data_IF_648516838116
#
_entry.id   IF_648516838116
#
_cell.length_a   1.000
_cell.length_b   1.000
_cell.length_c   1.000
_cell.angle_alpha   90.00
_cell.angle_beta   90.00
_cell.angle_gamma   90.00
#
_symmetry.space_group_name_H-M   'P 1'
#
loop_
_entity.id
_entity.type
_entity.pdbx_description
1 polymer ?
#
# COMPACT_ATOMS: atom_id res chain seq x y z
N UNK A 1 -15.91 -32.27 9.87
CA UNK A 1 -15.90 -32.04 8.63
C UNK A 1 -15.77 -29.98 8.42
N UNK A 2 -15.57 -30.00 7.36
CA UNK A 2 -15.20 -27.99 7.24
C UNK A 2 -16.90 -27.57 5.79
N UNK A 3 -16.80 -26.32 6.19
CA UNK A 3 -17.96 -26.04 5.11
C UNK A 3 -17.31 -25.97 3.91
N UNK A 4 -18.40 -26.02 3.12
CA UNK A 4 -18.24 -26.71 1.88
C UNK A 4 -18.09 -28.20 1.42
N UNK A 5 -18.04 -29.15 2.61
CA UNK A 5 -18.17 -30.84 2.22
C UNK A 5 -19.40 -30.93 2.38
N UNK A 6 -20.22 -31.98 1.37
CA UNK A 6 -21.05 -32.89 1.73
C UNK A 6 -21.42 -34.13 2.85
N UNK A 7 -21.69 -34.24 3.56
CA UNK A 7 -22.18 -34.94 4.45
C UNK A 7 -23.26 -36.13 3.31
N UNK A 8 -23.06 -37.14 3.84
CA UNK A 8 -23.98 -38.28 3.90
C UNK A 8 -24.31 -39.04 4.67
N UNK A 9 -25.75 -39.07 4.96
CA UNK A 9 -26.28 -40.35 5.65
C UNK A 9 -26.47 -41.94 5.43
N UNK A 10 -25.93 -42.50 6.00
CA UNK A 10 -25.92 -44.19 5.62
C UNK A 10 -27.03 -44.81 7.08
N UNK A 11 -28.26 -45.22 6.43
CA UNK A 11 -29.09 -45.99 6.76
C UNK A 11 -28.37 -48.03 6.84
N UNK A 12 -28.74 -48.77 7.90
CA UNK A 12 -28.49 -49.73 8.06
C UNK A 12 -28.99 -50.52 7.06
N UNK A 13 -29.62 -50.41 5.58
CA UNK A 13 -30.94 -50.87 5.08
C UNK A 13 -32.32 -50.62 5.95
N UNK A 14 -33.31 -49.96 4.69
CA UNK A 14 -34.65 -50.95 5.27
C UNK A 14 -35.01 -52.10 5.53
N UNK A 15 -35.53 -52.35 6.11
CA UNK A 15 -36.15 -53.71 7.03
C UNK A 15 -37.14 -53.59 7.62
N UNK A 16 -38.11 -54.21 6.92
CA UNK A 16 -39.42 -53.75 7.39
C UNK A 16 -40.62 -54.46 6.32
N UNK A 17 -42.11 -54.76 6.69
CA UNK A 17 -42.82 -55.27 5.78
C UNK A 17 -44.23 -54.49 5.92
N UNK A 18 -45.12 -53.55 5.68
CA UNK A 18 -44.57 -53.24 4.46
C UNK A 18 -43.05 -52.68 4.08
N UNK A 19 -42.29 -52.49 2.97
CA UNK A 19 -41.08 -51.64 3.37
C UNK A 19 -41.40 -50.04 3.49
N UNK A 20 -40.71 -49.44 4.30
CA UNK A 20 -40.99 -48.58 4.94
C UNK A 20 -39.93 -47.47 3.75
N UNK A 21 -40.77 -45.87 3.85
CA UNK A 21 -40.34 -44.76 3.26
C UNK A 21 -39.13 -44.13 3.80
N UNK A 22 -38.61 -43.90 3.67
CA UNK A 22 -37.26 -43.46 4.55
C UNK A 22 -37.18 -41.78 4.36
N UNK A 23 -36.91 -40.80 5.80
CA UNK A 23 -37.01 -39.62 5.39
C UNK A 23 -35.01 -39.32 5.90
N UNK A 24 -34.45 -38.36 5.72
CA UNK A 24 -33.40 -37.76 6.12
C UNK A 24 -33.25 -35.81 6.86
N UNK A 25 -34.25 -35.87 7.78
CA UNK A 25 -34.06 -34.10 8.05
C UNK A 25 -32.62 -34.05 9.05
N UNK A 26 -32.12 -33.00 8.16
CA UNK A 26 -30.94 -32.81 9.06
C UNK A 26 -30.84 -31.64 10.08
N UNK A 27 -30.18 -31.98 11.30
CA UNK A 27 -30.46 -30.19 12.16
C UNK A 27 -28.83 -29.90 12.74
N UNK A 28 -29.47 -28.59 13.07
CA UNK A 28 -28.28 -27.96 13.13
C UNK A 28 -28.50 -27.40 14.95
N UNK A 29 -27.64 -27.76 15.51
CA UNK A 29 -27.64 -27.27 17.00
C UNK A 29 -28.96 -28.37 17.88
N UNK A 30 -29.33 -29.54 17.13
CA UNK A 30 -30.65 -30.38 17.22
C UNK A 30 -32.20 -29.40 16.70
N UNK A 31 -31.83 -28.32 15.88
CA UNK A 31 -32.75 -27.70 15.44
C UNK A 31 -32.83 -28.16 13.90
N UNK A 32 -33.91 -27.90 13.26
CA UNK A 32 -34.20 -28.79 11.77
C UNK A 32 -33.72 -27.89 10.76
N UNK A 33 -32.84 -28.28 10.02
CA UNK A 33 -32.84 -27.79 8.64
C UNK A 33 -33.26 -27.48 7.75
N UNK A 34 -34.25 -26.13 7.38
CA UNK A 34 -35.41 -26.14 6.72
C UNK A 34 -34.95 -26.81 4.91
N UNK A 35 -35.82 -27.56 4.96
CA UNK A 35 -35.97 -28.48 3.45
C UNK A 35 -34.50 -29.46 2.80
N UNK A 36 -33.68 -29.53 4.12
CA UNK A 36 -32.70 -30.60 4.45
C UNK A 36 -32.87 -31.98 4.32
N UNK A 37 -33.79 -33.02 3.70
CA UNK A 37 -34.24 -33.79 4.00
C UNK A 37 -34.28 -35.11 2.53
N UNK A 38 -32.94 -35.01 2.22
CA UNK A 38 -31.96 -35.51 1.38
C UNK A 38 -31.18 -36.52 1.82
N UNK A 39 -30.70 -37.80 1.80
CA UNK A 39 -29.44 -38.71 2.18
C UNK A 39 -28.23 -37.73 1.97
N UNK A 40 -27.96 -36.55 1.50
CA UNK A 40 -26.66 -35.78 1.37
C UNK A 40 -26.75 -34.04 2.01
N UNK A 41 -26.69 -33.89 2.60
CA UNK A 41 -26.12 -32.27 2.92
C UNK A 41 -25.04 -31.75 2.75
N UNK A 42 -25.12 -30.76 1.67
CA UNK A 42 -23.66 -29.38 2.07
C UNK A 42 -23.86 -28.65 2.31
N UNK A 43 -22.55 -29.01 3.17
CA UNK A 43 -22.25 -27.66 4.62
C UNK A 43 -22.40 -26.64 3.99
N UNK A 44 -22.58 -25.11 4.64
CA UNK A 44 -22.80 -23.91 3.98
C UNK A 44 -22.09 -23.28 5.05
N UNK A 45 -21.49 -22.00 5.07
CA UNK A 45 -21.37 -20.86 5.66
C UNK A 45 -22.20 -21.19 7.18
N UNK A 46 -23.48 -20.80 6.99
CA UNK A 46 -24.00 -20.74 7.75
C UNK A 46 -23.99 -21.69 9.22
N UNK A 47 -23.74 -23.21 8.53
CA UNK A 47 -23.29 -24.39 9.32
C UNK A 47 -21.76 -24.23 10.21
N UNK A 48 -21.11 -23.07 9.86
CA UNK A 48 -19.99 -22.89 10.81
C UNK A 48 -20.13 -23.21 12.28
N UNK A 49 -19.48 -23.62 13.12
CA UNK A 49 -19.40 -23.94 14.45
C UNK A 49 -20.53 -24.95 15.16
N UNK A 50 -21.62 -25.16 14.09
CA UNK A 50 -22.83 -25.76 14.61
C UNK A 50 -22.58 -27.35 14.76
N UNK A 51 -23.13 -28.15 15.93
CA UNK A 51 -23.44 -30.02 15.96
C UNK A 51 -24.01 -29.94 14.21
N UNK A 52 -23.44 -30.54 13.63
CA UNK A 52 -24.80 -31.44 12.87
C UNK A 52 -24.82 -32.57 12.40
N UNK A 53 -26.53 -33.02 12.81
CA UNK A 53 -26.30 -34.29 12.92
C UNK A 53 -27.80 -34.76 11.62
N UNK A 54 -27.87 -36.16 11.66
CA UNK A 54 -29.18 -35.99 10.72
C UNK A 54 -30.52 -37.08 11.38
N UNK A 55 -31.29 -36.86 11.33
CA UNK A 55 -32.53 -37.78 11.94
C UNK A 55 -32.75 -38.55 10.52
N UNK A 56 -32.62 -40.07 10.57
CA UNK A 56 -32.86 -40.83 9.81
C UNK A 56 -34.48 -41.65 10.18
N UNK A 57 -35.29 -41.50 9.28
CA UNK A 57 -37.02 -41.17 9.83
C UNK A 57 -37.34 -42.63 8.66
N UNK A 58 -37.97 -44.06 8.88
CA UNK A 58 -38.41 -44.81 8.57
C UNK A 58 -40.11 -45.03 8.56
N UNK A 59 -40.72 -44.90 7.69
CA UNK A 59 -42.20 -45.19 8.09
C UNK A 59 -42.63 -46.22 7.15
N UNK A 60 -44.24 -46.86 8.36
CA UNK A 60 -44.55 -47.78 6.83
C UNK A 60 -46.29 -47.54 7.70
N UNK A 61 -47.13 -48.24 7.00
CA UNK A 61 -48.71 -48.02 7.09
C UNK A 61 -49.01 -48.82 8.82
N UNK A 62 -47.81 -49.19 9.47
CA UNK A 62 -47.63 -49.96 10.76
C UNK A 62 -47.11 -49.09 11.18
N UNK A 63 -46.15 -48.26 11.42
CA UNK A 63 -45.59 -46.99 12.43
C UNK A 63 -44.55 -46.45 11.65
N UNK A 64 -43.62 -45.77 12.59
CA UNK A 64 -42.14 -44.97 12.31
C UNK A 64 -41.03 -45.37 13.29
N UNK A 65 -40.19 -45.58 12.83
CA UNK A 65 -38.97 -45.89 13.26
C UNK A 65 -37.86 -44.42 13.25
N UNK A 66 -37.32 -44.11 14.35
CA UNK A 66 -36.28 -42.86 14.14
C UNK A 66 -34.99 -43.20 14.86
N UNK A 67 -33.74 -42.92 14.21
CA UNK A 67 -32.53 -42.65 15.01
C UNK A 67 -31.62 -41.32 14.48
N UNK A 68 -31.22 -40.43 15.42
CA UNK A 68 -30.55 -39.78 14.77
C UNK A 68 -29.24 -39.79 15.59
N UNK A 69 -28.40 -39.42 14.34
CA UNK A 69 -26.66 -39.67 14.46
C UNK A 69 -26.02 -38.67 15.74
N UNK A 70 -24.88 -38.79 16.23
CA UNK A 70 -24.34 -38.42 17.35
C UNK A 70 -23.96 -36.65 16.32
N UNK A 71 -23.62 -35.69 16.50
CA UNK A 71 -23.68 -34.63 16.17
C UNK A 71 -21.95 -34.25 15.82
N UNK A 72 -21.68 -33.73 14.34
CA UNK A 72 -20.49 -33.30 14.40
C UNK A 72 -20.45 -32.01 14.20
N UNK A 73 -19.11 -31.30 14.96
CA UNK A 73 -19.09 -29.67 14.85
C UNK A 73 -18.49 -29.32 13.29
N UNK A 74 -18.84 -28.61 12.85
CA UNK A 74 -18.23 -27.94 11.33
C UNK A 74 -17.61 -27.35 11.38
N UNK A 75 -16.63 -27.35 10.74
CA UNK A 75 -14.85 -26.51 11.01
C UNK A 75 -14.90 -25.20 9.91
N UNK A 76 -14.44 -24.38 10.38
CA UNK A 76 -14.39 -23.48 9.32
C UNK A 76 -13.22 -23.46 8.10
N UNK A 77 -13.01 -22.74 6.87
CA UNK A 77 -11.77 -22.76 5.98
C UNK A 77 -10.79 -21.64 6.22
N UNK A 78 -9.47 -21.94 6.75
CA UNK A 78 -8.43 -21.03 6.54
C UNK A 78 -8.79 -19.81 5.45
N UNK A 79 -8.44 -18.82 6.27
CA UNK A 79 -8.31 -17.21 5.24
C UNK A 79 -7.14 -17.33 3.96
N UNK A 80 -7.39 -17.05 3.11
CA UNK A 80 -6.68 -16.76 1.30
C UNK A 80 -6.64 -15.23 1.14
N UNK A 81 -5.54 -14.55 0.61
CA UNK A 81 -5.30 -13.27 0.06
C UNK A 81 -4.12 -13.80 -1.16
N UNK A 82 -5.05 -13.11 -2.46
CA UNK A 82 -4.24 -13.50 -3.53
C UNK A 82 -3.17 -12.15 -4.27
N UNK A 83 -3.58 -11.33 -3.57
CA UNK A 83 -2.88 -9.80 -3.57
C UNK A 83 -3.15 -9.14 -3.00
N UNK A 84 -1.83 -8.34 -3.12
CA UNK A 84 -1.53 -6.93 -1.88
C UNK A 84 -1.09 -5.77 -2.58
N UNK A 85 -1.56 -4.65 -2.96
CA UNK A 85 -1.18 -3.89 -3.65
C UNK A 85 -1.02 -2.08 -2.82
N UNK A 86 -0.22 -1.45 -3.74
CA UNK A 86 -0.54 0.04 -3.18
C UNK A 86 -0.86 1.14 -4.30
N UNK A 87 -1.39 2.01 -4.06
CA UNK A 87 -1.61 3.13 -4.76
C UNK A 87 -1.45 4.64 -4.09
N UNK A 88 -0.98 5.77 -4.85
CA UNK A 88 -0.62 6.88 -4.63
C UNK A 88 0.89 7.24 -4.72
N UNK A 89 1.55 8.57 -4.99
CA UNK A 89 2.67 8.77 -5.48
C UNK A 89 3.90 8.91 -3.93
N UNK A 90 4.48 7.98 -3.91
CA UNK A 90 5.68 7.55 -2.93
C UNK A 90 6.36 8.93 -2.93
N UNK A 91 5.42 10.41 -2.11
CA UNK A 91 6.46 11.72 -2.06
C UNK A 91 5.91 11.98 -0.47
N UNK A 92 6.93 12.61 0.14
CA UNK A 92 6.43 13.32 1.75
C UNK A 92 5.31 14.08 2.07
N UNK A 93 4.64 13.46 2.61
CA UNK A 93 3.55 14.51 2.71
C UNK A 93 2.23 13.71 2.20
N UNK A 94 2.75 13.11 1.26
CA UNK A 94 1.77 12.12 0.53
C UNK A 94 0.88 10.81 1.12
N UNK A 95 -0.15 10.20 0.57
CA UNK A 95 -0.77 9.50 1.27
C UNK A 95 -0.49 7.86 0.25
N UNK A 96 -0.41 6.85 0.91
CA UNK A 96 -0.17 5.58 0.12
C UNK A 96 -1.64 4.81 0.87
N UNK A 97 -2.29 4.38 -0.12
CA UNK A 97 -3.38 2.96 0.24
C UNK A 97 -3.24 1.87 0.02
N UNK A 98 -3.57 1.07 0.84
CA UNK A 98 -3.21 -0.36 0.70
C UNK A 98 -4.82 -0.90 -0.09
N UNK A 99 -4.52 -2.19 -0.47
CA UNK A 99 -6.02 -2.57 -1.12
C UNK A 99 -5.06 -4.50 -1.38
N UNK A 100 -6.47 -4.87 -0.61
CA UNK A 100 -5.86 -6.39 -1.17
C UNK A 100 -6.76 -7.26 -1.70
N UNK A 101 -6.72 -8.39 -2.56
CA UNK A 101 -7.80 -8.96 -3.44
C UNK A 101 -7.45 -10.74 -3.55
N UNK A 102 -8.80 -10.80 -3.78
CA UNK A 102 -8.95 -12.60 -3.78
C UNK A 102 -9.21 -13.10 -1.97
N UNK A 103 -9.57 -12.19 -1.13
CA UNK A 103 -9.81 -12.58 0.10
C UNK A 103 -10.91 -13.41 0.32
N UNK A 104 -10.69 -14.60 1.01
CA UNK A 104 -11.86 -15.33 1.19
C UNK A 104 -11.61 -16.27 2.24
N UNK A 105 -12.57 -17.44 2.99
CA UNK A 105 -12.31 -17.33 4.56
C UNK A 105 -13.74 -17.87 5.25
N UNK A 106 -13.92 -18.57 5.83
CA UNK A 106 -15.28 -19.19 6.85
C UNK A 106 -14.78 -18.99 8.31
N UNK A 107 -15.07 -18.41 9.52
CA UNK A 107 -15.79 -17.52 9.26
C UNK A 107 -15.26 -16.42 7.99
N UNK A 108 -15.90 -15.19 7.99
CA UNK A 108 -15.06 -13.98 7.15
C UNK A 108 -13.45 -13.23 7.96
N UNK A 109 -12.66 -13.12 7.81
CA UNK A 109 -11.83 -13.04 8.00
C UNK A 109 -11.33 -11.17 8.48
N UNK A 110 -10.84 -10.91 9.32
CA UNK A 110 -10.70 -9.65 9.79
C UNK A 110 -9.55 -9.13 9.15
N UNK A 111 -9.23 -8.17 8.17
CA UNK A 111 -7.82 -7.18 7.77
C UNK A 111 -7.58 -6.43 8.97
N UNK A 112 -5.94 -6.42 8.73
CA UNK A 112 -5.03 -5.40 9.53
C UNK A 112 -4.42 -5.00 8.59
N UNK A 113 -3.32 -4.10 9.07
CA UNK A 113 -2.16 -3.37 8.17
C UNK A 113 -0.99 -3.17 9.15
N UNK A 114 -0.03 -4.21 8.60
CA UNK A 114 1.09 -2.75 9.01
C UNK A 114 2.15 -2.53 8.10
N UNK A 115 2.69 -1.02 7.90
CA UNK A 115 3.76 -0.28 7.13
C UNK A 115 5.05 -0.41 7.46
N UNK A 116 5.56 -0.79 6.09
CA UNK A 116 6.96 -1.09 6.52
C UNK A 116 7.94 0.35 5.85
N UNK A 117 9.15 0.61 6.07
CA UNK A 117 10.23 1.09 5.66
C UNK A 117 11.54 0.20 4.97
N UNK A 118 11.74 0.16 4.27
CA UNK A 118 12.62 -1.01 3.39
C UNK A 118 13.07 -2.27 4.06
N UNK A 119 11.71 -2.36 4.24
CA UNK A 119 10.69 -4.16 4.62
C UNK A 119 11.30 -4.03 6.59
N UNK A 120 11.60 -3.22 6.99
CA UNK A 120 11.21 -2.47 8.83
C UNK A 120 10.03 -1.87 9.24
N UNK A 121 9.37 -2.58 10.05
CA UNK A 121 7.87 -2.60 10.11
C UNK A 121 7.77 -0.69 11.02
N UNK A 122 7.07 -0.09 10.49
CA UNK A 122 7.11 1.21 11.01
C UNK A 122 5.95 1.19 11.82
N UNK A 123 6.31 1.38 13.38
CA UNK A 123 5.71 1.43 14.63
C UNK A 123 4.35 2.55 14.17
N UNK A 124 3.06 1.59 15.09
CA UNK A 124 1.57 2.41 14.93
C UNK A 124 1.02 2.67 13.49
N UNK A 125 2.07 2.05 12.71
CA UNK A 125 1.32 2.28 10.93
C UNK A 125 0.05 1.32 10.50
N UNK A 126 -0.54 1.27 11.17
CA UNK A 126 -1.70 0.30 11.16
C UNK A 126 -3.21 0.28 10.40
N UNK A 127 -3.32 1.38 10.51
CA UNK A 127 -4.46 2.17 9.17
C UNK A 127 -4.04 1.24 7.92
N UNK A 128 -5.36 1.12 7.16
CA UNK A 128 -5.07 1.04 5.13
C UNK A 128 -4.39 2.13 4.66
N UNK A 129 -3.93 3.02 5.11
CA UNK A 129 -3.94 4.42 4.34
C UNK A 129 -2.82 4.54 5.51
N UNK A 130 -1.24 5.46 5.06
CA UNK A 130 -0.23 5.80 5.46
C UNK A 130 0.26 7.09 4.81
N UNK A 131 0.33 7.99 5.43
CA UNK A 131 0.64 9.29 5.17
C UNK A 131 2.74 9.52 5.57
N UNK A 132 3.24 9.29 4.30
CA UNK A 132 4.24 9.76 3.98
C UNK A 132 5.28 11.06 5.12
N UNK A 133 5.99 10.32 6.15
CA UNK A 133 6.37 11.75 6.47
C UNK A 133 8.10 11.80 6.29
N UNK A 134 8.45 13.14 6.69
CA UNK A 134 9.85 13.08 6.60
C UNK A 134 11.33 12.24 6.54
N UNK A 135 10.59 11.22 7.61
CA UNK A 135 11.80 9.69 8.34
C UNK A 135 11.34 9.01 6.92
N UNK A 136 10.67 8.72 5.92
CA UNK A 136 10.26 7.81 4.66
C UNK A 136 11.62 7.95 3.72
N UNK A 137 12.18 9.31 3.52
CA UNK A 137 12.35 9.99 2.67
C UNK A 137 13.94 9.05 2.02
N UNK A 138 13.66 8.65 0.35
CA UNK A 138 14.71 7.86 0.17
C UNK A 138 14.08 6.25 0.47
N UNK A 139 13.02 6.47 1.17
CA UNK A 139 13.22 4.81 1.62
C UNK A 139 11.96 4.33 0.96
N UNK A 140 12.08 2.84 0.43
CA UNK A 140 10.96 2.18 -0.34
C UNK A 140 9.55 1.87 0.45
N UNK A 141 8.70 1.85 0.93
CA UNK A 141 7.24 1.42 1.52
C UNK A 141 6.91 0.26 1.10
N UNK A 142 6.50 -0.40 1.67
CA UNK A 142 5.50 -1.46 1.49
C UNK A 142 4.31 -1.86 2.87
N UNK A 143 3.60 -2.54 2.74
CA UNK A 143 2.39 -2.98 3.52
C UNK A 143 2.29 -4.28 3.67
N UNK A 144 2.31 -4.78 4.60
CA UNK A 144 1.86 -6.16 5.13
C UNK A 144 0.70 -6.28 5.16
N UNK A 145 -0.13 -7.32 4.68
CA UNK A 145 -1.65 -7.30 4.79
C UNK A 145 -1.51 -8.49 5.57
N UNK A 146 -3.02 -8.66 6.86
CA UNK A 146 -2.45 -9.91 7.56
C UNK A 146 -4.12 -10.10 7.19
N UNK A 147 -4.94 -11.48 6.92
CA UNK A 147 -6.25 -11.78 7.13
C UNK A 147 -6.29 -12.65 8.12
N UNK A 148 -7.30 -12.68 9.43
CA UNK A 148 -7.24 -13.20 10.30
C UNK A 148 -8.93 -13.80 10.57
N UNK A 149 -8.85 -15.17 10.77
CA UNK A 149 -10.18 -16.00 11.42
C UNK A 149 -9.92 -17.13 12.74
N UNK A 150 -10.72 -17.26 13.05
CA UNK A 150 -10.60 -18.48 13.92
C UNK A 150 -10.39 -19.38 13.45
N UNK A 151 -10.13 -20.18 12.08
CA UNK A 151 -9.66 -20.89 11.43
C UNK A 151 -8.64 -20.98 10.75
N UNK A 152 -7.83 -19.79 11.04
CA UNK A 152 -6.43 -19.44 10.90
C UNK A 152 -5.87 -17.98 10.48
N UNK A 153 -4.83 -18.23 9.69
CA UNK A 153 -4.38 -16.51 9.39
C UNK A 153 -3.10 -16.73 8.52
N UNK A 154 -3.62 -16.16 7.71
CA UNK A 154 -2.66 -15.55 6.16
C UNK A 154 -1.95 -14.00 6.42
N UNK A 155 -0.81 -13.62 5.39
CA UNK A 155 -0.22 -12.72 5.24
C UNK A 155 0.17 -12.54 4.41
N UNK A 156 0.17 -11.23 3.43
CA UNK A 156 0.83 -10.94 1.88
C UNK A 156 1.93 -9.97 2.16
N UNK A 157 2.34 -9.30 1.70
CA UNK A 157 3.38 -8.30 1.82
C UNK A 157 3.34 -7.42 0.44
N UNK A 158 3.13 -6.22 0.00
CA UNK A 158 3.10 -6.01 -1.28
C UNK A 158 4.33 -5.34 -2.05
N UNK A 159 4.14 -5.85 -3.35
CA UNK A 159 5.94 -5.26 -3.78
C UNK A 159 5.94 -3.74 -2.90
N UNK A 160 7.58 -2.92 -3.01
CA UNK A 160 7.69 -1.86 -2.43
C UNK A 160 7.82 -0.60 -3.77
N UNK A 161 6.85 0.37 -2.94
CA UNK A 161 6.98 1.30 -3.83
C UNK A 161 8.74 2.30 -4.39
N UNK A 162 8.29 2.70 -5.31
CA UNK A 162 9.65 3.69 -5.40
C UNK A 162 10.21 4.46 -4.19
N UNK A 163 10.98 4.41 -4.23
CA UNK A 163 12.35 5.04 -3.31
C UNK A 163 11.21 6.60 -2.61
N UNK A 164 10.66 7.35 -1.78
CA UNK A 164 10.09 8.06 -1.57
C UNK A 164 10.67 9.69 -2.09
N UNK A 165 9.84 10.43 -2.51
CA UNK A 165 10.63 11.57 -3.27
C UNK A 165 10.05 12.72 -1.86
N UNK A 166 11.01 13.68 -2.38
CA UNK A 166 10.49 15.05 -1.05
C UNK A 166 9.30 15.71 -2.12
N UNK A 167 8.91 16.27 -0.97
CA UNK A 167 7.78 17.40 -1.52
C UNK A 167 8.38 18.69 -1.50
N UNK A 168 8.08 19.07 -2.93
CA UNK A 168 8.48 20.54 -3.15
C UNK A 168 6.98 21.72 -2.95
N UNK A 169 7.07 22.63 -3.12
CA UNK A 169 6.16 23.38 -3.08
C UNK A 169 5.62 23.51 -4.82
N UNK A 170 4.15 23.18 -4.76
CA UNK A 170 3.54 23.82 -6.15
C UNK A 170 4.19 25.26 -6.50
N UNK A 171 4.90 25.42 -7.82
CA UNK A 171 4.95 26.91 -8.33
C UNK A 171 4.07 27.49 -8.29
N UNK A 172 3.69 28.80 -7.34
CA UNK A 172 2.07 28.93 -6.83
C UNK A 172 1.80 30.40 -7.96
N UNK A 173 3.44 30.45 -9.16
CA UNK A 173 2.60 31.67 -10.07
C UNK A 173 3.33 30.57 -11.47
N UNK A 174 2.17 31.07 -12.35
CA UNK A 174 1.79 30.65 -13.22
C UNK A 174 3.10 31.24 -14.41
N UNK A 175 4.08 30.22 -15.16
CA UNK A 175 5.49 31.02 -15.66
C UNK A 175 4.87 32.23 -16.63
N UNK A 176 3.88 32.05 -17.02
CA UNK A 176 3.20 33.11 -18.13
C UNK A 176 3.43 34.94 -17.71
N UNK A 177 3.35 34.90 -16.58
CA UNK A 177 3.58 36.12 -16.57
C UNK A 177 4.95 36.69 -15.61
N UNK A 178 5.78 36.07 -16.47
CA UNK A 178 7.17 37.09 -16.55
C UNK A 178 7.60 37.46 -17.46
N UNK A 179 7.01 38.86 -17.63
CA UNK A 179 7.95 39.79 -18.39
C UNK A 179 9.06 39.97 -18.80
N UNK A 180 9.80 40.22 -19.63
CA UNK A 180 11.19 40.65 -20.45
C UNK A 180 11.78 41.60 -19.18
N UNK A 181 12.64 41.06 -18.48
CA UNK A 181 13.77 41.69 -17.69
C UNK A 181 13.44 41.32 -16.05
N UNK A 182 12.22 40.83 -16.01
CA UNK A 182 11.57 40.46 -14.56
C UNK A 182 12.67 38.86 -13.57
N UNK A 183 13.39 39.30 -13.01
CA UNK A 183 13.65 38.63 -11.87
C UNK A 183 12.74 37.93 -10.72
N UNK A 184 12.13 37.03 -11.02
CA UNK A 184 11.61 36.43 -9.52
C UNK A 184 12.21 35.53 -8.75
N UNK A 185 12.46 35.62 -7.34
CA UNK A 185 13.01 34.55 -6.68
C UNK A 185 12.08 33.53 -6.53
N UNK A 186 12.48 32.22 -6.74
CA UNK A 186 11.33 31.36 -6.23
C UNK A 186 11.99 30.83 -4.67
N UNK A 187 10.89 31.12 -3.73
CA UNK A 187 10.43 31.15 -2.46
C UNK A 187 10.34 29.29 -2.60
N UNK A 188 10.42 28.15 -2.23
CA UNK A 188 10.37 27.26 -2.18
C UNK A 188 10.23 27.02 -0.70
N UNK A 189 8.62 26.98 -0.08
CA UNK A 189 8.14 26.94 1.13
C UNK A 189 8.91 26.14 1.86
N UNK A 190 9.40 26.08 3.31
CA UNK A 190 9.74 24.79 3.92
C UNK A 190 8.21 24.39 4.37
N UNK A 191 8.20 22.75 4.18
CA UNK A 191 8.00 21.91 5.38
C UNK A 191 8.74 20.19 5.30
N UNK A 192 9.70 20.50 4.89
CA UNK A 192 11.02 19.09 5.32
C UNK A 192 12.21 18.96 5.26
N UNK A 193 12.54 20.43 5.80
CA UNK A 193 14.17 21.18 5.72
C UNK A 193 14.81 21.56 7.38
N UNK A 194 14.81 21.12 8.49
CA UNK A 194 15.10 21.99 9.91
C UNK A 194 16.70 22.03 9.71
N UNK A 195 17.89 21.66 8.46
CA UNK A 195 18.70 22.23 8.64
C UNK A 195 19.54 22.19 8.02
N UNK A 196 18.76 22.75 6.56
CA UNK A 196 19.57 23.62 5.46
C UNK A 196 18.80 25.55 5.09
N UNK A 197 19.75 25.91 5.18
CA UNK A 197 19.95 27.59 5.07
C UNK A 197 19.74 27.77 3.70
N UNK A 198 18.34 27.41 2.96
CA UNK A 198 17.99 28.49 1.75
C UNK A 198 19.06 27.61 0.31
N UNK A 199 18.27 26.61 -0.35
CA UNK A 199 18.51 27.05 -1.84
C UNK A 199 17.55 27.23 -1.98
N UNK A 200 17.95 28.50 -3.14
CA UNK A 200 17.12 29.88 -4.00
C UNK A 200 17.57 29.33 -5.69
N UNK A 201 16.19 28.76 -6.36
CA UNK A 201 16.45 28.93 -7.98
C UNK A 201 15.87 30.03 -8.45
N UNK A 202 17.02 31.02 -9.07
CA UNK A 202 16.10 32.57 -9.01
C UNK A 202 15.82 31.83 -11.25
N UNK A 203 15.05 32.07 -11.54
CA UNK A 203 14.15 31.82 -13.23
C UNK A 203 14.53 33.81 -13.56
N UNK A 204 15.07 33.64 -14.41
CA UNK A 204 15.28 34.93 -15.44
C UNK A 204 14.91 34.65 -16.71
N UNK A 205 13.63 35.71 -17.27
CA UNK A 205 12.94 35.66 -18.29
C UNK A 205 13.61 36.49 -19.87
N UNK A 206 14.99 35.43 -20.66
CA UNK A 206 14.95 36.61 -21.52
C UNK A 206 14.39 36.13 -23.10
N UNK A 207 14.02 37.65 -23.77
CA UNK A 207 13.62 37.58 -24.98
C UNK A 207 12.79 35.99 -25.34
N UNK A 208 12.01 35.39 -24.70
CA UNK A 208 11.16 34.33 -24.95
C UNK A 208 11.64 33.04 -24.08
N UNK A 209 12.80 33.24 -23.93
CA UNK A 209 13.52 32.25 -22.89
C UNK A 209 13.65 31.75 -21.28
N UNK A 210 13.45 31.20 -20.52
CA UNK A 210 13.55 30.87 -18.97
C UNK A 210 14.92 30.43 -18.92
N UNK A 211 15.41 31.44 -18.44
CA UNK A 211 17.15 30.90 -17.75
C UNK A 211 16.72 30.32 -16.23
N UNK A 212 17.54 29.05 -15.99
CA UNK A 212 17.52 28.91 -14.61
C UNK A 212 18.41 29.15 -14.26
N UNK A 213 18.73 30.07 -13.48
CA UNK A 213 19.96 30.72 -12.72
C UNK A 213 20.50 30.24 -11.27
N UNK A 214 21.63 28.94 -11.53
CA UNK A 214 21.87 28.56 -10.06
C UNK A 214 22.28 29.39 -9.11
N UNK A 215 21.73 29.44 -7.65
CA UNK A 215 22.08 30.16 -7.07
C UNK A 215 21.52 29.62 -5.76
N UNK A 216 22.45 28.36 -5.18
CA UNK A 216 22.91 28.01 -3.76
C UNK A 216 23.40 28.57 -2.69
N UNK A 217 22.88 29.52 -2.22
CA UNK A 217 23.12 30.33 -1.34
C UNK A 217 23.31 29.12 0.31
N UNK A 218 24.60 28.46 0.78
CA UNK A 218 24.54 27.88 1.72
C UNK A 218 25.23 28.62 2.68
N UNK A 219 24.32 29.25 3.90
CA UNK A 219 24.93 29.89 4.73
C UNK A 219 25.30 28.63 5.89
N UNK A 220 26.21 28.29 6.62
CA UNK A 220 26.99 26.97 7.44
C UNK A 220 27.49 27.60 8.88
N UNK A 221 26.81 27.80 9.56
CA UNK A 221 27.34 27.46 11.25
C UNK A 221 28.12 26.68 11.40
N UNK A 222 29.35 26.90 11.34
CA UNK A 222 30.30 26.19 11.44
C UNK A 222 30.23 25.26 12.19
N UNK A 223 30.40 23.77 11.34
CA UNK A 223 30.76 22.44 11.39
C UNK A 223 30.72 21.46 10.12
N UNK A 224 31.59 20.98 10.54
CA UNK A 224 32.83 19.65 9.49
C UNK A 224 32.30 19.78 8.10
N UNK A 225 33.19 19.27 7.34
CA UNK A 225 33.61 18.89 5.82
C UNK A 225 32.36 17.69 5.30
N UNK A 226 32.28 16.94 6.18
CA UNK A 226 31.39 15.67 6.05
C UNK A 226 29.71 15.86 6.05
N UNK A 227 29.23 17.12 6.89
CA UNK A 227 27.52 17.03 6.58
C UNK A 227 27.19 18.24 5.64
N UNK A 228 28.89 18.99 5.03
CA UNK A 228 29.14 19.68 3.72
C UNK A 228 27.98 18.85 2.69
N UNK A 229 29.18 18.06 2.62
CA UNK A 229 29.47 17.03 1.72
C UNK A 229 27.82 16.07 1.40
N UNK A 230 26.95 15.55 2.08
CA UNK A 230 25.91 14.72 2.50
C UNK A 230 25.34 15.69 1.64
N UNK A 231 24.82 16.88 2.89
CA UNK A 231 23.85 18.18 1.91
C UNK A 231 24.19 18.11 0.43
N UNK A 232 25.88 18.65 0.33
CA UNK A 232 25.61 18.83 -1.41
C UNK A 232 24.98 17.41 -2.05
N UNK A 233 25.02 16.51 -1.68
CA UNK A 233 24.70 15.32 -2.31
C UNK A 233 23.68 15.16 -2.54
N UNK A 234 22.44 15.24 -1.22
CA UNK A 234 21.03 15.69 -1.17
C UNK A 234 20.79 17.04 -2.25
N UNK A 235 20.99 17.79 -2.01
CA UNK A 235 20.85 19.32 -3.32
C UNK A 235 21.00 18.54 -4.64
N UNK A 236 22.06 18.03 -5.05
CA UNK A 236 22.33 17.12 -6.20
C UNK A 236 20.76 16.62 -7.05
N UNK A 237 20.29 15.38 -5.87
CA UNK A 237 19.55 14.56 -6.08
C UNK A 237 18.41 15.24 -6.19
N UNK A 238 18.11 16.06 -5.37
CA UNK A 238 16.86 16.98 -5.26
C UNK A 238 16.64 18.14 -6.33
N UNK A 239 17.76 19.05 -6.89
CA UNK A 239 18.23 19.31 -7.95
C UNK A 239 17.19 18.62 -9.41
N UNK A 240 18.08 17.45 -9.56
CA UNK A 240 17.59 16.66 -10.74
C UNK A 240 15.85 16.20 -10.56
N UNK A 241 15.29 16.46 -9.89
CA UNK A 241 14.17 16.15 -9.56
C UNK A 241 13.39 17.22 -9.92
N UNK A 242 13.76 18.52 -9.52
CA UNK A 242 13.13 19.93 -9.62
C UNK A 242 13.35 20.62 -11.26
N UNK A 243 14.88 20.06 -11.79
CA UNK A 243 14.88 20.27 -12.87
C UNK A 243 13.98 19.29 -14.26
N UNK A 244 13.56 17.66 -14.05
CA UNK A 244 12.85 17.51 -14.66
C UNK A 244 11.42 17.59 -14.20
N UNK A 245 10.78 18.29 -12.72
CA UNK A 245 9.45 19.07 -12.71
C UNK A 245 9.24 20.08 -13.80
N UNK A 246 10.17 21.31 -13.84
CA UNK A 246 10.49 22.45 -14.74
C UNK A 246 10.69 22.00 -16.40
N UNK A 247 11.12 20.78 -16.54
CA UNK A 247 11.09 20.41 -17.70
C UNK A 247 9.92 19.97 -18.70
N UNK A 248 9.27 19.36 -17.37
CA UNK A 248 7.92 18.41 -17.67
C UNK A 248 6.96 19.96 -17.90
N UNK A 249 6.79 21.26 -16.76
CA UNK A 249 6.18 22.18 -17.06
C UNK A 249 6.08 23.08 -17.85
N UNK A 250 7.44 22.95 -18.43
CA UNK A 250 7.75 24.57 -19.70
C UNK A 250 7.18 23.34 -20.78
N UNK A 251 7.45 22.27 -21.21
CA UNK A 251 6.72 21.20 -21.93
C UNK A 251 5.40 21.88 -22.26
N UNK A 252 4.89 21.44 -21.00
CA UNK A 252 3.22 21.50 -21.04
C UNK A 252 2.49 23.44 -21.61
N UNK A 253 3.58 24.16 -20.91
CA UNK A 253 3.31 25.82 -21.14
C UNK A 253 3.79 26.17 -22.81
N UNK A 254 4.42 25.03 -23.31
CA UNK A 254 4.81 25.54 -24.76
C UNK A 254 6.35 26.50 -24.86
N UNK A 255 6.81 26.61 -23.89
CA UNK A 255 7.78 26.87 -23.36
C UNK A 255 9.41 26.51 -23.29
N UNK A 256 10.00 27.08 -24.19
CA UNK A 256 11.40 26.61 -24.01
C UNK A 256 12.23 26.59 -23.06
N UNK A 257 12.99 26.29 -22.13
CA UNK A 257 13.60 26.37 -20.81
C UNK A 257 15.15 25.44 -21.48
N UNK A 258 15.93 26.60 -20.95
CA UNK A 258 17.44 26.81 -20.98
C UNK A 258 18.34 26.85 -19.57
N UNK A 259 18.47 25.50 -19.57
CA UNK A 259 19.27 25.15 -17.75
C UNK A 259 20.62 25.70 -18.03
N UNK A 260 20.89 26.69 -17.94
CA UNK A 260 22.61 27.44 -17.06
C UNK A 260 23.16 27.06 -15.98
N UNK A 261 23.84 26.20 -15.82
CA UNK A 261 24.39 26.19 -14.59
C UNK A 261 25.77 26.91 -14.65
N UNK A 262 25.82 27.91 -13.45
CA UNK A 262 26.78 29.25 -13.58
C UNK A 262 27.26 29.22 -12.14
N UNK A 263 28.54 28.64 -11.97
CA UNK A 263 29.38 27.96 -10.34
C UNK A 263 29.74 29.75 -9.90
N UNK A 264 29.20 30.00 -8.75
CA UNK A 264 30.13 30.96 -8.28
C UNK A 264 31.08 30.89 -7.40
N UNK A 265 31.72 30.73 -7.88
CA UNK A 265 33.47 29.95 -7.44
C UNK A 265 33.83 30.77 -5.84
N UNK A 266 33.18 32.30 -5.64
CA UNK A 266 33.42 32.57 -4.44
C UNK A 266 33.17 31.44 -2.61
N UNK A 267 32.12 30.74 -3.04
CA UNK A 267 32.07 29.73 -2.37
C UNK A 267 32.66 28.60 -2.07
N UNK A 268 33.66 28.53 -2.86
CA UNK A 268 34.15 26.73 -2.97
C UNK A 268 35.48 27.03 -1.62
N UNK A 269 35.94 27.75 -1.54
CA UNK A 269 36.84 27.97 -0.46
C UNK A 269 36.37 27.07 0.98
N UNK A 270 37.23 25.99 0.83
CA UNK A 270 36.85 25.37 2.26
C UNK A 270 36.56 24.01 1.84
N UNK A 271 36.31 23.30 0.55
CA UNK A 271 35.83 22.07 -0.14
C UNK A 271 37.30 21.72 -0.04
N UNK A 272 36.99 19.87 -0.07
CA UNK A 272 38.25 19.28 -0.63
C UNK A 272 38.18 19.16 -2.16
N UNK A 273 39.38 19.13 -2.82
CA UNK A 273 39.35 18.51 -4.25
C UNK A 273 38.24 17.69 -4.71
N UNK A 274 37.96 16.89 -3.88
CA UNK A 274 36.60 15.89 -4.67
C UNK A 274 35.33 16.51 -4.62
N UNK A 275 35.29 16.92 -3.92
CA UNK A 275 33.88 17.80 -3.43
C UNK A 275 33.72 19.11 -4.39
N UNK A 276 34.80 19.44 -4.70
CA UNK A 276 34.72 20.38 -6.27
C UNK A 276 34.75 20.15 -7.17
N UNK A 277 35.51 18.40 -7.56
CA UNK A 277 35.32 17.85 -9.07
C UNK A 277 33.95 17.47 -8.83
N UNK A 278 32.95 17.03 -8.05
CA UNK A 278 31.57 16.82 -8.28
C UNK A 278 30.83 17.80 -8.48
N UNK A 279 31.14 19.09 -8.35
CA UNK A 279 29.84 20.54 -8.96
C UNK A 279 30.24 20.64 -10.00
N UNK A 280 31.28 20.71 -11.13
CA UNK A 280 31.55 20.78 -11.90
C UNK A 280 31.17 19.79 -13.34
N UNK A 281 30.40 18.51 -13.22
CA UNK A 281 30.56 17.40 -13.48
C UNK A 281 28.96 17.29 -13.79
N UNK A 282 27.85 18.24 -13.63
CA UNK A 282 26.64 18.60 -13.55
C UNK A 282 26.66 19.09 -15.48
N UNK A 283 27.00 18.52 -16.52
CA UNK A 283 26.62 18.47 -17.65
C UNK A 283 25.38 17.62 -18.09
N UNK A 284 24.32 18.89 -18.33
CA UNK A 284 23.24 18.01 -19.36
C UNK A 284 22.96 16.97 -19.98
N UNK A 285 23.67 15.75 -19.97
CA UNK A 285 22.67 14.58 -21.30
C UNK A 285 21.35 14.75 -21.47
N UNK A 286 20.99 16.11 -22.14
CA UNK A 286 20.31 15.96 -23.08
C UNK A 286 19.66 17.24 -23.79
#
# INVERSE_FOLDING_TARGET
PTVGQTLSAQSGGVSGVPTPAESYPWLANGVAIPGATSSTLTLTPANYGQQVSVTVTETNSLGALSLTSSGVTVAGIAPTITSATLTGTPTVGQTLSAHSGGVSGVPAPTESYQWLANGVAISGATSSTYTLTPANYSQQVSVTVTETSPAGRVSLTSSPSLPVAPRYGALSTPLSHLFRGSSTQLHLSKSTLSQLERVALSLRATGGRLLLLDHVTYEATKDSSHRRALALQLGKKQMRVLVRELVTLAHREGVTLHVTTKVLAHSLKGLTPSARRLWTSVELEK
#
